data_IF_850642037471
#
_entry.id   IF_850642037471
#
_cell.length_a   1.000
_cell.length_b   1.000
_cell.length_c   1.000
_cell.angle_alpha   90.00
_cell.angle_beta   90.00
_cell.angle_gamma   90.00
#
_symmetry.space_group_name_H-M   'P 1'
#
loop_
_entity.id
_entity.type
_entity.pdbx_description
1 polymer ?
#
# COMPACT_ATOMS: atom_id res chain seq x y z
N UNK A 1 29.49 -23.51 -71.38
CA UNK A 1 30.42 -22.83 -70.98
C UNK A 1 30.89 -22.96 -69.81
N UNK A 2 31.34 -24.01 -68.72
CA UNK A 2 32.06 -23.62 -67.71
C UNK A 2 33.58 -23.21 -68.04
N UNK A 3 34.37 -23.34 -66.88
CA UNK A 3 34.63 -23.00 -65.23
C UNK A 3 35.89 -22.43 -64.29
N UNK A 4 35.63 -22.57 -63.45
CA UNK A 4 37.17 -21.91 -62.54
C UNK A 4 36.93 -21.48 -61.30
N UNK A 5 36.36 -21.53 -60.15
CA UNK A 5 37.25 -22.47 -58.59
C UNK A 5 37.92 -21.43 -57.94
N UNK A 6 38.05 -21.92 -56.60
CA UNK A 6 38.07 -22.96 -55.96
C UNK A 6 37.68 -22.96 -54.74
N UNK A 7 37.27 -23.92 -53.68
CA UNK A 7 37.29 -24.60 -52.92
C UNK A 7 38.61 -23.79 -51.66
N UNK A 8 38.00 -23.77 -50.51
CA UNK A 8 38.67 -24.29 -49.11
C UNK A 8 37.67 -24.85 -47.85
N UNK A 9 38.17 -25.95 -47.47
CA UNK A 9 37.17 -26.44 -46.12
C UNK A 9 37.45 -25.89 -45.01
N UNK A 10 36.93 -26.12 -44.27
CA UNK A 10 36.36 -26.73 -42.31
C UNK A 10 37.54 -26.18 -41.46
N UNK A 11 36.99 -26.17 -40.42
CA UNK A 11 36.28 -27.14 -39.35
C UNK A 11 35.50 -26.18 -38.55
N UNK A 12 34.57 -26.85 -37.70
CA UNK A 12 33.84 -26.70 -36.58
C UNK A 12 34.40 -26.79 -35.76
N UNK A 13 34.03 -25.89 -34.61
CA UNK A 13 34.43 -26.23 -33.17
C UNK A 13 33.08 -26.32 -31.98
N UNK A 14 32.87 -27.16 -32.18
CA UNK A 14 31.68 -27.27 -30.94
C UNK A 14 32.13 -26.94 -29.38
N UNK A 15 31.89 -25.78 -28.59
CA UNK A 15 31.77 -25.53 -27.31
C UNK A 15 30.62 -26.03 -26.53
N UNK A 16 30.86 -27.38 -26.34
CA UNK A 16 30.31 -28.14 -24.91
C UNK A 16 30.62 -27.36 -23.89
N UNK A 17 30.00 -26.83 -22.90
CA UNK A 17 29.94 -26.01 -21.96
C UNK A 17 29.65 -26.96 -21.07
N UNK A 18 29.93 -27.70 -20.28
CA UNK A 18 29.91 -28.58 -19.24
C UNK A 18 29.50 -28.05 -18.13
N UNK A 19 28.54 -28.46 -17.38
CA UNK A 19 28.39 -27.62 -15.72
C UNK A 19 29.17 -28.51 -15.01
N UNK A 20 30.01 -27.52 -14.37
CA UNK A 20 30.95 -27.54 -13.31
C UNK A 20 29.55 -27.64 -12.02
N UNK A 21 28.94 -28.27 -11.56
CA UNK A 21 28.68 -28.63 -10.25
C UNK A 21 29.35 -28.75 -9.36
N UNK A 22 29.75 -27.40 -8.67
CA UNK A 22 30.95 -27.58 -7.58
C UNK A 22 29.45 -27.48 -6.24
N UNK A 23 29.03 -28.39 -5.24
CA UNK A 23 28.57 -28.07 -4.22
C UNK A 23 29.60 -27.64 -2.94
N UNK A 24 29.83 -26.76 -2.98
CA UNK A 24 30.16 -26.37 -1.13
C UNK A 24 29.24 -26.42 -0.32
N UNK A 25 29.00 -27.66 0.34
CA UNK A 25 28.31 -27.06 1.86
C UNK A 25 29.26 -26.35 2.56
N UNK A 26 28.68 -24.82 2.22
CA UNK A 26 29.11 -24.41 3.29
C UNK A 26 27.99 -24.19 4.62
N UNK A 27 27.99 -24.49 5.68
CA UNK A 27 27.14 -25.27 6.90
C UNK A 27 27.31 -23.40 7.42
N UNK A 28 26.08 -22.68 7.09
CA UNK A 28 25.95 -21.58 7.63
C UNK A 28 24.77 -21.83 8.68
N UNK A 29 25.20 -21.73 10.52
CA UNK A 29 24.20 -22.15 11.21
C UNK A 29 23.53 -20.59 11.22
N UNK A 30 22.25 -20.46 11.78
CA UNK A 30 21.32 -18.97 11.97
C UNK A 30 21.75 -18.59 12.87
N UNK A 31 22.47 -18.01 13.11
CA UNK A 31 23.22 -16.78 14.32
C UNK A 31 21.60 -15.71 14.58
N UNK A 32 21.00 -16.28 15.91
CA UNK A 32 20.18 -15.35 16.17
C UNK A 32 20.13 -14.25 15.85
N UNK A 33 19.97 -13.20 15.83
CA UNK A 33 19.68 -12.03 15.76
C UNK A 33 19.40 -11.56 17.23
N UNK A 34 19.78 -11.18 18.22
CA UNK A 34 19.60 -10.76 19.31
C UNK A 34 19.03 -9.21 18.96
N UNK A 35 17.78 -8.39 19.21
CA UNK A 35 17.57 -6.93 19.20
C UNK A 35 18.01 -6.58 20.32
N UNK A 36 19.16 -5.63 20.45
CA UNK A 36 19.58 -4.95 21.64
C UNK A 36 18.54 -3.99 22.39
N UNK A 37 18.02 -4.52 23.21
CA UNK A 37 16.79 -3.66 24.25
C UNK A 37 18.27 -3.23 25.00
N UNK A 38 18.23 -2.06 24.61
CA UNK A 38 18.13 -0.75 25.48
C UNK A 38 18.57 0.86 24.82
N UNK A 39 17.41 1.49 25.43
CA UNK A 39 17.22 3.28 25.35
C UNK A 39 16.42 3.47 25.87
N UNK A 40 16.19 3.31 27.22
CA UNK A 40 15.08 3.69 28.33
C UNK A 40 15.56 5.05 28.15
N UNK A 41 15.21 6.57 28.04
CA UNK A 41 14.89 7.77 28.46
C UNK A 41 16.31 7.92 28.87
N UNK A 42 16.45 9.19 28.17
CA UNK A 42 17.19 10.41 28.31
C UNK A 42 16.42 11.97 28.14
N UNK A 43 15.89 12.49 28.76
CA UNK A 43 15.45 13.54 29.05
C UNK A 43 16.41 14.80 28.09
N UNK A 44 15.91 15.34 26.71
CA UNK A 44 16.81 15.97 26.59
C UNK A 44 16.70 17.18 27.18
N UNK A 45 17.34 18.33 27.66
CA UNK A 45 17.48 19.34 28.14
C UNK A 45 17.38 20.17 26.72
N UNK A 46 16.29 21.39 27.14
CA UNK A 46 16.43 22.23 26.08
C UNK A 46 17.14 23.57 26.57
N UNK A 47 17.57 24.02 25.88
CA UNK A 47 18.60 25.22 25.79
C UNK A 47 17.55 26.29 25.61
N UNK A 48 16.64 26.11 26.65
CA UNK A 48 16.48 27.66 26.31
C UNK A 48 16.27 28.81 27.60
N UNK A 49 16.75 28.97 28.45
CA UNK A 49 16.81 29.89 29.53
C UNK A 49 18.12 30.96 29.43
N UNK A 50 17.29 32.04 28.81
CA UNK A 50 18.03 33.53 29.28
C UNK A 50 17.04 34.13 28.97
N UNK A 51 16.47 34.82 29.86
CA UNK A 51 15.95 36.06 29.75
C UNK A 51 14.28 36.29 30.31
N UNK A 52 14.47 36.42 31.53
CA UNK A 52 13.50 36.64 32.93
C UNK A 52 14.82 37.81 32.82
N UNK A 53 14.53 39.62 33.21
CA UNK A 53 13.37 39.63 34.17
C UNK A 53 13.54 41.12 33.79
N UNK A 54 11.89 41.87 33.91
CA UNK A 54 11.74 43.53 34.75
C UNK A 54 11.87 44.47 34.00
N UNK A 55 11.26 45.64 33.51
CA UNK A 55 9.89 46.32 34.53
C UNK A 55 8.86 47.03 33.85
N UNK A 56 7.71 46.93 35.09
CA UNK A 56 6.59 47.78 34.46
C UNK A 56 6.82 48.96 34.78
N UNK A 57 6.41 50.24 34.72
CA UNK A 57 5.52 51.69 35.42
C UNK A 57 5.87 52.66 36.11
N UNK A 58 5.82 53.71 35.27
CA UNK A 58 5.53 55.34 36.26
C UNK A 58 6.53 55.97 36.52
N UNK A 59 6.73 57.03 36.77
CA UNK A 59 6.31 58.50 36.38
C UNK A 59 7.14 59.58 36.17
N UNK A 60 6.60 60.77 36.56
CA UNK A 60 7.11 62.17 35.84
C UNK A 60 8.00 62.38 37.32
N UNK A 61 9.15 63.71 36.31
CA UNK A 61 9.87 64.50 37.14
C UNK A 61 10.45 65.67 36.49
N UNK A 62 10.29 67.02 35.64
CA UNK A 62 11.10 68.38 36.26
C UNK A 62 12.19 68.47 35.01
N UNK A 63 12.20 69.46 34.45
CA UNK A 63 13.30 70.31 34.09
C UNK A 63 14.49 70.76 34.41
N UNK A 64 15.34 70.95 33.39
CA UNK A 64 15.85 72.09 32.78
C UNK A 64 17.08 71.75 31.72
N UNK A 65 17.11 72.94 30.92
CA UNK A 65 18.47 73.67 30.09
C UNK A 65 19.30 73.24 28.94
N UNK A 66 18.82 74.43 27.97
CA UNK A 66 20.21 74.31 26.97
C UNK A 66 19.94 73.83 25.84
N UNK A 67 19.69 74.93 24.75
CA UNK A 67 19.36 74.40 22.83
C UNK A 67 20.52 73.95 22.57
N UNK A 68 20.15 73.42 21.36
CA UNK A 68 21.26 73.03 20.25
C UNK A 68 20.98 72.02 18.85
N UNK A 69 20.48 72.79 17.98
CA UNK A 69 20.32 72.09 16.43
C UNK A 69 19.85 71.08 15.80
N UNK A 70 18.46 71.23 14.93
CA UNK A 70 18.67 71.01 13.56
C UNK A 70 18.27 69.55 13.68
N UNK A 71 17.21 68.71 13.51
CA UNK A 71 17.12 67.26 13.02
C UNK A 71 17.19 66.52 11.82
N UNK A 72 18.00 66.19 11.28
CA UNK A 72 17.83 65.34 10.58
C UNK A 72 17.58 63.81 11.16
N UNK A 73 16.47 63.17 11.49
CA UNK A 73 16.14 61.83 12.03
C UNK A 73 16.28 60.70 10.90
N UNK A 74 17.48 60.51 10.86
CA UNK A 74 18.10 59.02 10.08
C UNK A 74 16.60 57.90 10.08
N UNK A 75 16.22 57.51 9.28
CA UNK A 75 15.17 56.12 9.22
C UNK A 75 15.98 55.54 10.48
N UNK A 76 14.95 54.88 11.15
CA UNK A 76 15.36 53.73 11.79
C UNK A 76 15.90 52.32 10.80
N UNK A 77 16.91 51.94 11.54
CA UNK A 77 16.75 50.81 10.69
C UNK A 77 16.08 49.74 10.72
N UNK A 78 15.17 49.01 9.53
CA UNK A 78 14.16 48.22 9.55
C UNK A 78 15.07 47.15 10.14
N UNK A 79 14.99 46.92 11.02
CA UNK A 79 15.45 45.87 11.76
C UNK A 79 14.19 44.46 11.24
N UNK A 80 14.62 43.78 9.94
CA UNK A 80 14.06 42.75 9.55
C UNK A 80 14.24 41.83 10.35
N UNK A 81 13.02 41.42 11.21
CA UNK A 81 12.25 40.44 12.00
C UNK A 81 12.62 39.09 11.39
N UNK A 82 13.90 38.02 11.31
CA UNK A 82 14.29 36.90 11.07
C UNK A 82 13.31 36.13 11.43
N UNK A 83 12.19 36.22 10.83
CA UNK A 83 10.80 34.76 11.14
C UNK A 83 12.12 33.70 10.84
N UNK A 84 11.60 33.02 11.95
CA UNK A 84 12.39 31.76 12.06
C UNK A 84 11.46 30.89 11.62
N UNK A 85 12.41 30.21 10.33
CA UNK A 85 11.08 29.22 9.40
C UNK A 85 10.81 27.75 10.33
N UNK A 86 9.86 27.77 10.35
CA UNK A 86 9.05 26.20 10.83
C UNK A 86 10.10 25.02 10.09
N UNK A 87 11.31 24.41 10.95
CA UNK A 87 11.83 23.57 10.14
C UNK A 87 11.29 21.85 10.62
N UNK A 88 10.35 21.58 10.41
CA UNK A 88 9.20 20.48 11.26
C UNK A 88 8.79 20.44 9.31
N UNK A 89 8.80 19.21 9.36
CA UNK A 89 7.90 18.65 7.79
C UNK A 89 6.56 18.55 7.69
N UNK A 90 5.94 18.72 7.10
CA UNK A 90 4.51 19.09 6.57
C UNK A 90 3.24 17.68 7.72
N UNK A 91 2.47 18.14 8.49
CA UNK A 91 1.65 17.01 8.94
C UNK A 91 1.41 15.97 8.64
N UNK A 92 2.12 14.83 9.35
CA UNK A 92 1.76 13.08 8.65
C UNK A 92 2.74 13.20 7.45
N UNK A 93 3.56 14.34 7.36
CA UNK A 93 4.77 13.27 6.32
C UNK A 93 6.33 12.79 7.25
N UNK A 94 7.31 12.55 6.86
CA UNK A 94 8.81 11.58 7.19
C UNK A 94 9.75 12.66 6.47
N UNK A 95 10.53 13.29 6.86
CA UNK A 95 11.87 13.04 6.44
C UNK A 95 12.62 11.95 6.61
N UNK A 96 13.70 11.53 5.84
CA UNK A 96 14.56 10.12 6.38
C UNK A 96 15.85 10.42 6.22
N UNK A 97 16.27 10.73 7.52
CA UNK A 97 17.87 10.71 7.40
C UNK A 97 17.99 9.68 7.35
N UNK A 98 19.79 10.36 7.32
CA UNK A 98 20.66 8.47 6.88
C UNK A 98 20.61 7.14 7.42
N UNK A 99 20.11 7.31 8.47
CA UNK A 99 19.94 5.88 9.38
C UNK A 99 18.46 5.17 8.35
N UNK A 100 17.33 6.52 8.73
CA UNK A 100 15.89 5.21 8.17
C UNK A 100 16.57 5.21 6.40
N UNK A 101 17.03 6.07 5.95
CA UNK A 101 17.74 5.87 4.29
C UNK A 101 18.00 4.59 4.33
N UNK A 102 18.60 4.11 4.79
CA UNK A 102 19.58 2.77 5.02
C UNK A 102 18.26 1.40 4.89
N UNK A 103 17.74 1.75 6.15
CA UNK A 103 16.74 0.87 6.27
C UNK A 103 15.66 0.67 4.82
N UNK A 104 15.13 1.89 4.75
CA UNK A 104 14.01 2.11 3.42
C UNK A 104 14.81 1.71 2.18
N UNK A 105 16.13 1.49 1.82
CA UNK A 105 16.92 0.89 0.73
C UNK A 105 17.08 -0.40 0.95
N UNK A 106 16.95 -0.94 1.63
CA UNK A 106 17.16 -2.46 2.00
C UNK A 106 16.48 -2.89 1.74
N UNK A 107 14.78 -2.06 2.64
CA UNK A 107 13.80 -2.90 2.32
C UNK A 107 13.18 -2.88 0.68
N UNK A 108 13.14 -1.77 -0.07
CA UNK A 108 12.97 -1.65 -1.08
C UNK A 108 13.94 -2.59 -2.52
N UNK A 109 15.06 -2.68 -1.97
CA UNK A 109 15.93 -3.87 -2.47
C UNK A 109 15.49 -5.10 -2.62
N UNK A 110 14.75 -5.52 -1.63
CA UNK A 110 13.85 -6.97 -1.15
C UNK A 110 13.09 -6.97 -2.18
N UNK A 111 12.46 -6.11 -2.09
CA UNK A 111 10.93 -5.60 -3.00
C UNK A 111 10.98 -5.94 -4.48
N UNK A 112 12.45 -5.05 -4.80
CA UNK A 112 13.00 -5.02 -6.20
C UNK A 112 13.59 -6.90 -6.51
N UNK A 113 13.95 -7.10 -6.00
CA UNK A 113 14.72 -8.53 -6.20
C UNK A 113 13.84 -9.42 -6.03
N UNK A 114 12.70 -9.78 -5.36
CA UNK A 114 11.21 -10.50 -5.09
C UNK A 114 10.66 -10.50 -6.60
N UNK A 115 10.43 -9.05 -6.85
CA UNK A 115 9.58 -8.84 -8.13
C UNK A 115 10.32 -9.22 -9.32
N UNK A 116 11.85 -9.17 -9.69
CA UNK A 116 12.60 -9.66 -10.87
C UNK A 116 12.58 -11.03 -10.20
N UNK A 117 12.47 -11.52 -9.76
CA UNK A 117 12.63 -13.31 -9.35
C UNK A 117 11.31 -13.87 -9.84
N UNK A 118 10.00 -13.38 -9.47
CA UNK A 118 8.64 -13.08 -10.07
C UNK A 118 8.77 -13.16 -11.81
N UNK A 119 9.49 -12.31 -12.62
CA UNK A 119 9.58 -11.70 -13.90
C UNK A 119 8.49 -10.53 -13.94
N UNK A 120 8.49 -9.68 -12.79
CA UNK A 120 7.75 -8.45 -12.79
C UNK A 120 8.60 -7.36 -13.35
N UNK A 121 8.22 -6.76 -14.56
CA UNK A 121 8.69 -5.37 -14.72
C UNK A 121 8.30 -3.93 -13.80
N UNK A 122 9.55 -3.28 -12.97
CA UNK A 122 9.49 -2.52 -12.61
C UNK A 122 8.80 -0.82 -13.21
N UNK A 123 7.47 -0.22 -13.05
CA UNK A 123 7.06 0.56 -13.48
C UNK A 123 6.78 1.79 -12.99
N UNK A 124 6.92 3.47 -13.18
CA UNK A 124 6.43 4.41 -12.22
C UNK A 124 5.58 5.35 -13.34
N UNK A 125 4.56 5.84 -12.15
CA UNK A 125 3.69 6.77 -12.29
C UNK A 125 3.61 8.34 -11.97
N UNK A 126 3.28 9.04 -12.04
CA UNK A 126 3.46 10.91 -12.06
C UNK A 126 2.75 10.74 -10.28
N UNK A 127 3.34 11.02 -9.42
CA UNK A 127 2.72 11.27 -7.88
C UNK A 127 1.39 12.27 -7.92
N UNK A 128 1.58 13.35 -8.88
CA UNK A 128 0.33 14.15 -9.27
C UNK A 128 -0.59 13.61 -10.48
N UNK A 129 -1.24 12.91 -10.12
CA UNK A 129 -2.54 12.54 -10.91
C UNK A 129 -4.12 13.44 -11.59
N UNK A 130 -5.20 13.29 -12.20
CA UNK A 130 -6.56 14.02 -12.31
C UNK A 130 -7.09 13.49 -10.86
N UNK A 131 -8.05 14.47 -10.34
CA UNK A 131 -8.86 13.97 -9.53
C UNK A 131 -9.42 12.65 -9.90
N UNK A 132 -10.32 13.31 -10.97
CA UNK A 132 -11.66 12.30 -11.20
C UNK A 132 -11.11 10.74 -11.26
N UNK A 133 -9.65 10.75 -11.71
CA UNK A 133 -9.62 8.94 -11.45
C UNK A 133 -9.45 8.30 -10.64
N UNK A 134 -9.98 8.86 -8.73
CA UNK A 134 -9.86 8.29 -7.98
C UNK A 134 -11.57 8.81 -7.31
N UNK A 135 -12.49 9.75 -7.95
CA UNK A 135 -13.46 9.72 -7.36
C UNK A 135 -14.60 8.66 -8.14
N UNK A 136 -14.24 8.47 -9.38
CA UNK A 136 -15.43 7.14 -9.87
C UNK A 136 -15.47 5.71 -9.46
N UNK A 137 -14.53 5.47 -8.22
CA UNK A 137 -14.13 4.27 -8.05
C UNK A 137 -14.66 4.00 -7.10
N UNK A 138 -14.64 5.20 -5.71
CA UNK A 138 -14.88 5.50 -4.19
C UNK A 138 -16.29 6.43 -4.15
N UNK A 139 -16.79 6.88 -4.68
CA UNK A 139 -17.91 7.42 -4.25
C UNK A 139 -17.03 9.01 -3.81
N UNK A 140 -18.15 10.15 -3.57
CA UNK A 140 -17.93 11.39 -2.53
C UNK A 140 -16.64 11.22 -1.85
N UNK A 141 -17.11 10.56 -1.00
CA UNK A 141 -16.40 10.21 0.80
C UNK A 141 -15.20 10.09 0.70
N UNK A 142 -14.74 9.43 -0.62
CA UNK A 142 -13.22 9.04 -0.76
C UNK A 142 -12.31 10.69 -1.24
N UNK A 143 -13.48 11.56 -1.40
CA UNK A 143 -12.59 13.09 -1.82
C UNK A 143 -11.97 13.63 -0.58
N UNK A 144 -13.15 13.97 0.83
CA UNK A 144 -12.40 14.05 1.86
C UNK A 144 -10.97 13.81 2.30
N UNK A 145 -10.56 12.39 2.26
CA UNK A 145 -9.88 11.66 2.27
C UNK A 145 -8.51 12.15 1.03
N UNK A 146 -8.96 12.36 -0.02
CA UNK A 146 -7.39 13.00 -1.23
C UNK A 146 -6.56 14.30 -0.56
N UNK A 147 -5.29 14.33 -0.89
CA UNK A 147 -4.89 15.60 -1.18
C UNK A 147 -5.19 16.12 -2.42
N UNK A 148 -6.21 16.97 -2.91
CA UNK A 148 -6.77 17.30 -4.16
C UNK A 148 -6.67 18.81 -3.67
N UNK A 149 -6.49 19.15 -5.10
CA UNK A 149 -6.09 20.80 -5.14
C UNK A 149 -6.57 21.32 -6.93
N UNK A 150 -6.66 22.73 -6.83
CA UNK A 150 -6.15 23.03 -8.28
C UNK A 150 -5.23 23.52 -9.03
N UNK A 151 -4.59 23.30 -9.59
CA UNK A 151 -3.59 23.33 -10.18
C UNK A 151 -3.23 25.17 -10.66
N UNK A 152 -2.11 26.22 -11.31
CA UNK A 152 -2.14 27.05 -11.94
C UNK A 152 -3.22 27.15 -13.26
N UNK A 153 -3.40 25.89 -13.73
CA UNK A 153 -3.98 25.84 -14.64
C UNK A 153 -5.22 25.65 -14.53
N UNK A 154 -6.14 25.89 -13.56
CA UNK A 154 -7.21 25.86 -13.16
C UNK A 154 -8.11 24.00 -13.09
N UNK A 155 -6.61 23.53 -13.58
CA UNK A 155 -7.41 21.74 -13.47
C UNK A 155 -7.25 21.27 -12.01
N UNK A 156 -8.44 20.26 -11.89
CA UNK A 156 -8.62 19.48 -10.68
C UNK A 156 -7.40 18.53 -10.34
N UNK A 157 -6.66 18.48 -9.50
CA UNK A 157 -5.63 17.14 -9.53
C UNK A 157 -5.28 16.83 -8.07
N UNK A 158 -4.98 15.41 -7.92
CA UNK A 158 -4.47 15.13 -6.61
C UNK A 158 -3.62 14.50 -6.07
N UNK A 159 -2.69 14.31 -5.42
CA UNK A 159 -1.45 13.40 -4.85
C UNK A 159 -2.46 12.07 -4.46
N UNK A 160 -2.00 10.90 -5.69
CA UNK A 160 -2.38 9.76 -5.72
C UNK A 160 -2.32 9.02 -4.30
N UNK A 161 -3.33 8.33 -4.43
CA UNK A 161 -4.04 7.25 -3.14
C UNK A 161 -3.45 6.09 -2.71
N UNK A 162 -3.22 5.74 -4.06
CA UNK A 162 -2.81 4.26 -4.50
C UNK A 162 -2.58 4.26 -5.55
N UNK A 163 -1.76 3.24 -6.58
CA UNK A 163 -1.09 2.81 -7.63
C UNK A 163 -1.83 2.71 -8.65
N UNK A 164 -3.39 1.73 -8.00
CA UNK A 164 -3.86 1.18 -9.17
C UNK A 164 -4.63 1.52 -9.99
N UNK A 165 -5.20 3.08 -9.92
CA UNK A 165 -5.79 3.38 -10.97
C UNK A 165 -4.67 4.11 -11.62
N UNK A 166 -3.95 4.04 -11.80
CA UNK A 166 -3.06 5.05 -11.96
C UNK A 166 -2.12 3.75 -13.59
N UNK A 167 -2.18 2.70 -12.85
CA UNK A 167 -1.89 1.63 -13.22
C UNK A 167 -2.93 0.91 -14.41
N UNK A 168 -4.16 1.08 -13.91
CA UNK A 168 -5.42 1.08 -15.45
C UNK A 168 -5.08 1.92 -16.12
N UNK A 169 -4.71 3.33 -15.73
CA UNK A 169 -4.53 4.82 -16.69
C UNK A 169 -3.56 4.25 -17.82
N UNK A 170 -2.59 3.85 -17.35
CA UNK A 170 -1.28 3.59 -17.79
C UNK A 170 -1.63 2.16 -18.66
N UNK A 171 -2.49 0.94 -18.61
CA UNK A 171 -2.29 0.08 -19.38
C UNK A 171 -3.50 0.38 -20.46
N UNK A 172 -4.58 1.30 -20.53
CA UNK A 172 -5.07 1.89 -21.61
C UNK A 172 -4.91 2.57 -22.26
N UNK A 173 -4.18 3.54 -21.49
CA UNK A 173 -3.04 4.42 -22.31
C UNK A 173 -2.40 3.73 -23.65
N UNK A 174 -1.84 2.76 -23.35
CA UNK A 174 -0.91 1.82 -24.30
C UNK A 174 -1.53 1.08 -24.86
N UNK A 175 -3.01 0.55 -24.31
CA UNK A 175 -4.00 0.15 -25.46
C UNK A 175 -3.38 -1.28 -26.18
N UNK A 176 -3.52 -1.94 -27.45
CA UNK A 176 -3.24 -2.88 -28.22
C UNK A 176 -1.45 -3.08 -28.06
N UNK A 177 -0.54 -2.19 -27.70
CA UNK A 177 0.56 -1.96 -27.27
C UNK A 177 1.26 -3.16 -26.80
N UNK A 178 0.42 -3.47 -25.52
CA UNK A 178 1.13 -4.43 -24.35
C UNK A 178 0.46 -5.41 -25.29
N UNK A 179 1.59 -6.43 -24.36
CA UNK A 179 1.10 -7.65 -24.69
C UNK A 179 0.85 -8.53 -23.39
N UNK A 180 -0.31 -9.30 -23.49
CA UNK A 180 -1.01 -10.00 -22.23
C UNK A 180 -0.43 -11.88 -22.25
N UNK A 181 0.06 -12.34 -20.79
CA UNK A 181 -0.40 -11.24 -19.40
C UNK A 181 0.84 -10.13 -19.37
N UNK A 182 0.38 -9.50 -18.40
CA UNK A 182 1.30 -8.22 -17.76
C UNK A 182 1.28 -8.48 -16.74
N UNK A 183 2.49 -8.26 -16.22
CA UNK A 183 3.30 -8.08 -14.95
C UNK A 183 4.16 -7.01 -14.54
N UNK A 184 3.46 -6.15 -13.64
CA UNK A 184 4.11 -5.14 -13.43
C UNK A 184 4.84 -4.71 -11.78
N UNK A 185 5.30 -3.89 -11.55
CA UNK A 185 5.19 -4.07 -10.05
C UNK A 185 5.76 -2.25 -10.20
N UNK A 186 5.61 -2.02 -9.02
CA UNK A 186 6.03 -0.10 -8.51
C UNK A 186 6.13 -0.43 -6.97
N UNK A 187 7.30 0.71 -6.95
CA UNK A 187 7.83 1.23 -5.61
C UNK A 187 7.04 2.29 -4.89
N UNK A 188 6.09 2.81 -5.20
CA UNK A 188 5.40 4.34 -5.10
C UNK A 188 5.38 4.91 -3.69
N UNK A 189 5.20 5.97 -3.69
CA UNK A 189 4.54 7.16 -2.55
C UNK A 189 3.59 7.53 -2.58
N UNK A 190 2.33 7.09 -2.04
CA UNK A 190 1.09 7.46 -1.65
C UNK A 190 0.58 8.19 -0.67
N UNK A 191 -0.37 9.06 -0.86
CA UNK A 191 -1.01 10.39 -0.18
C UNK A 191 -2.70 9.87 0.47
N UNK A 192 -2.85 10.21 1.43
CA UNK A 192 -4.23 10.39 2.14
C UNK A 192 -4.54 11.72 3.02
N UNK A 193 -5.46 12.11 3.49
CA UNK A 193 -5.62 13.10 3.58
C UNK A 193 -6.45 12.57 5.26
N UNK A 194 -5.74 12.04 6.22
CA UNK A 194 -6.96 11.60 6.93
C UNK A 194 -6.37 11.94 8.96
N UNK A 195 -7.17 11.61 9.68
CA UNK A 195 -6.57 11.57 10.76
C UNK A 195 -5.63 10.48 11.31
N UNK A 196 -4.28 10.67 11.74
CA UNK A 196 -3.62 10.15 11.53
C UNK A 196 -3.50 8.74 13.26
N UNK A 197 -3.28 7.93 12.94
CA UNK A 197 -3.39 6.95 13.61
C UNK A 197 -1.66 6.36 13.68
N UNK A 198 -1.57 4.96 14.58
CA UNK A 198 -0.51 4.17 14.79
C UNK A 198 -0.22 3.16 13.59
N UNK A 199 0.92 3.76 13.07
CA UNK A 199 1.33 3.18 11.17
C UNK A 199 0.50 4.04 10.52
N UNK A 200 -0.49 4.36 10.75
CA UNK A 200 -1.41 5.17 9.76
C UNK A 200 -1.01 6.73 9.87
N UNK A 201 0.00 7.04 8.18
CA UNK A 201 0.50 8.43 8.56
C UNK A 201 -0.07 8.94 7.07
N UNK A 202 0.01 10.55 6.68
CA UNK A 202 -0.91 11.00 5.74
C UNK A 202 0.04 10.49 4.40
N UNK A 203 1.40 10.27 4.37
CA UNK A 203 2.21 9.43 3.41
C UNK A 203 2.99 8.27 3.67
N UNK A 204 2.68 7.26 2.71
CA UNK A 204 3.81 6.20 3.19
C UNK A 204 3.99 5.77 1.45
N UNK A 205 4.72 4.49 1.71
CA UNK A 205 5.03 4.39 0.51
C UNK A 205 4.68 2.61 0.34
N UNK A 206 4.44 2.46 -0.87
CA UNK A 206 3.47 0.89 -1.37
C UNK A 206 3.99 0.19 -2.40
N UNK A 207 4.59 -1.19 -2.12
CA UNK A 207 5.21 -1.84 -2.94
C UNK A 207 4.01 -2.32 -3.56
N UNK A 208 3.71 -2.43 -5.25
CA UNK A 208 2.58 -2.91 -5.85
C UNK A 208 2.94 -4.00 -6.83
N UNK A 209 2.67 -4.54 -6.72
CA UNK A 209 2.68 -6.09 -7.98
C UNK A 209 1.16 -6.10 -8.13
N UNK A 210 1.09 -6.15 -9.63
CA UNK A 210 -0.23 -6.27 -10.49
C UNK A 210 0.06 -7.05 -12.08
N UNK A 211 -0.86 -8.32 -11.54
CA UNK A 211 -0.80 -9.25 -13.24
C UNK A 211 -2.37 -9.14 -13.89
N UNK A 212 -2.55 -8.47 -15.05
CA UNK A 212 -3.06 -8.66 -15.80
C UNK A 212 -3.08 -9.66 -17.06
N UNK A 213 -4.34 -9.95 -17.35
CA UNK A 213 -4.61 -10.79 -18.61
C UNK A 213 -4.45 -12.53 -17.91
N UNK A 214 -4.13 -12.53 -17.08
CA UNK A 214 -4.52 -13.80 -16.82
C UNK A 214 -5.64 -14.60 -16.09
N UNK A 215 -6.23 -15.69 -17.15
CA UNK A 215 -7.76 -16.21 -16.19
C UNK A 215 -7.07 -16.89 -15.04
N UNK A 216 -8.04 -17.09 -14.33
CA UNK A 216 -8.57 -18.33 -13.12
C UNK A 216 -7.81 -17.53 -11.78
N UNK A 217 -7.32 -18.81 -10.64
CA UNK A 217 -6.76 -17.88 -9.77
C UNK A 217 -5.18 -17.96 -9.54
N UNK A 218 -5.03 -18.57 -10.76
CA UNK A 218 -3.27 -18.03 -10.75
C UNK A 218 -2.46 -16.92 -10.60
N UNK A 219 -3.19 -15.96 -11.10
CA UNK A 219 -2.24 -14.57 -10.57
C UNK A 219 -2.38 -14.30 -9.29
N UNK A 220 -3.61 -14.91 -8.33
CA UNK A 220 -3.59 -14.49 -7.12
C UNK A 220 -2.56 -15.12 -6.04
N UNK A 221 -2.67 -16.64 -6.69
CA UNK A 221 -1.45 -17.67 -6.64
C UNK A 221 -0.52 -17.44 -6.32
N UNK A 222 0.04 -16.26 -7.46
CA UNK A 222 1.23 -16.20 -7.67
C UNK A 222 1.98 -14.72 -7.03
N UNK A 223 0.94 -13.84 -6.72
CA UNK A 223 0.68 -12.87 -5.62
C UNK A 223 1.02 -12.87 -4.39
N UNK A 224 0.53 -14.06 -4.06
CA UNK A 224 0.65 -14.79 -2.16
C UNK A 224 2.27 -15.08 -2.11
N UNK A 225 2.38 -15.88 -2.92
CA UNK A 225 3.96 -16.58 -3.39
C UNK A 225 4.72 -15.51 -3.50
N UNK A 226 5.15 -14.65 -3.92
CA UNK A 226 5.55 -13.70 -4.28
C UNK A 226 6.43 -12.88 -3.03
N UNK A 227 4.84 -12.27 -1.99
CA UNK A 227 5.17 -11.86 -0.84
C UNK A 227 5.72 -12.69 0.53
N UNK A 228 5.21 -13.97 0.42
CA UNK A 228 5.77 -15.31 1.00
C UNK A 228 7.18 -15.12 0.11
N UNK A 229 7.58 -15.43 -0.78
CA UNK A 229 8.94 -15.37 -0.81
C UNK A 229 10.00 -14.25 -0.53
N UNK A 230 9.25 -13.08 -0.31
CA UNK A 230 10.23 -11.47 0.32
C UNK A 230 9.82 -12.00 1.71
N UNK A 231 8.56 -12.31 2.84
CA UNK A 231 9.22 -12.99 4.10
C UNK A 231 10.15 -13.43 4.17
N UNK A 232 10.17 -15.05 4.27
CA UNK A 232 11.30 -15.83 3.75
C UNK A 232 12.36 -15.56 3.38
N UNK A 233 12.92 -14.40 2.81
CA UNK A 233 14.20 -14.01 2.16
C UNK A 233 14.27 -12.96 3.50
N UNK A 234 13.72 -12.17 4.31
CA UNK A 234 14.16 -11.24 5.70
C UNK A 234 13.66 -11.78 6.38
N UNK A 235 14.27 -13.39 6.96
CA UNK A 235 13.25 -14.06 8.04
C UNK A 235 12.37 -14.25 8.78
N UNK A 236 11.40 -13.84 7.77
CA UNK A 236 9.87 -14.05 8.37
C UNK A 236 9.41 -15.42 8.43
N UNK A 237 8.74 -15.91 9.02
CA UNK A 237 8.21 -16.96 8.92
C UNK A 237 6.61 -17.44 8.90
N UNK A 238 5.73 -18.40 8.63
CA UNK A 238 4.53 -18.51 8.69
C UNK A 238 4.45 -18.48 10.43
N UNK A 239 4.91 -18.80 10.97
CA UNK A 239 4.58 -18.75 12.45
C UNK A 239 4.49 -16.94 13.18
N UNK A 240 5.09 -15.86 12.13
CA UNK A 240 5.39 -14.70 12.34
C UNK A 240 4.05 -14.19 11.97
N UNK A 241 3.65 -14.23 10.57
CA UNK A 241 2.39 -13.68 9.67
C UNK A 241 1.84 -14.67 8.96
N UNK A 242 0.50 -14.73 8.13
CA UNK A 242 0.17 -15.51 7.46
C UNK A 242 -1.22 -14.60 6.75
N UNK A 243 -1.16 -15.22 5.86
CA UNK A 243 -2.65 -14.89 4.89
C UNK A 243 -4.45 -15.16 5.20
N UNK A 244 -4.60 -14.16 5.41
CA UNK A 244 -6.28 -14.22 5.47
C UNK A 244 -6.96 -14.68 4.04
N UNK A 245 -7.89 -15.21 3.77
CA UNK A 245 -8.26 -15.23 1.97
C UNK A 245 -9.77 -15.60 2.04
N UNK A 246 -10.14 -14.66 0.79
CA UNK A 246 -11.71 -15.11 1.00
C UNK A 246 -12.30 -14.84 -0.71
N UNK A 247 -13.42 -14.77 -0.85
CA UNK A 247 -13.97 -14.36 -2.06
C UNK A 247 -14.89 -13.49 -1.97
N UNK A 248 -15.11 -12.44 -3.14
CA UNK A 248 -16.40 -11.48 -2.74
C UNK A 248 -17.18 -12.10 -3.54
N UNK A 249 -17.07 -13.10 -4.36
CA UNK A 249 -18.44 -13.68 -5.41
C UNK A 249 -18.73 -15.18 -3.48
N UNK A 250 -18.45 -15.18 -2.97
CA UNK A 250 -18.77 -16.00 -1.47
C UNK A 250 -20.03 -14.75 -0.92
N UNK A 251 -19.73 -13.66 -0.79
CA UNK A 251 -21.17 -12.60 -0.64
C UNK A 251 -21.89 -12.49 -1.71
N UNK A 252 -21.49 -12.29 -2.99
CA UNK A 252 -22.41 -11.98 -3.77
C UNK A 252 -23.55 -13.47 -4.12
N UNK A 253 -22.87 -14.60 -4.04
CA UNK A 253 -23.89 -16.06 -3.60
C UNK A 253 -24.77 -15.99 -2.59
N UNK A 254 -24.30 -15.38 -1.33
CA UNK A 254 -25.10 -15.09 -0.27
C UNK A 254 -26.19 -14.46 -1.01
N UNK A 255 -25.73 -13.31 -0.76
CA UNK A 255 -26.56 -11.86 -1.06
C UNK A 255 -27.55 -11.82 -2.39
N UNK A 256 -27.40 -12.69 -3.21
CA UNK A 256 -28.59 -13.47 -4.10
C UNK A 256 -29.82 -14.04 -3.52
N UNK A 257 -29.39 -15.19 -2.75
CA UNK A 257 -30.26 -16.02 -2.01
C UNK A 257 -31.22 -15.60 -1.56
N UNK A 258 -31.31 -14.05 -0.68
CA UNK A 258 -32.05 -13.11 -0.32
C UNK A 258 -32.79 -12.23 -1.14
N UNK A 259 -31.98 -12.29 -2.41
CA UNK A 259 -32.67 -11.65 -3.57
C UNK A 259 -32.50 -9.87 -3.51
N UNK A 260 -31.07 -9.70 -3.01
CA UNK A 260 -30.78 -8.27 -2.59
C UNK A 260 -29.94 -7.66 -4.01
N UNK A 261 -30.57 -6.53 -4.26
CA UNK A 261 -30.11 -6.09 -5.75
C UNK A 261 -28.41 -5.93 -5.81
N UNK A 262 -27.79 -6.46 -6.83
CA UNK A 262 -26.79 -6.15 -7.01
C UNK A 262 -26.17 -4.72 -7.01
N UNK A 263 -26.53 -3.79 -7.12
CA UNK A 263 -26.29 -2.12 -6.57
C UNK A 263 -26.01 -1.64 -5.36
N UNK A 264 -26.68 -2.99 -4.34
CA UNK A 264 -26.18 -2.31 -3.24
C UNK A 264 -24.81 -3.63 -2.45
N UNK A 265 -24.63 -4.23 -3.34
CA UNK A 265 -23.06 -5.32 -3.55
C UNK A 265 -22.10 -4.45 -2.70
N UNK A 266 -21.79 -3.42 -3.59
CA UNK A 266 -20.61 -2.64 -3.24
C UNK A 266 -20.66 -1.61 -1.98
N UNK A 267 -21.99 -1.12 -1.62
CA UNK A 267 -22.29 -0.48 0.28
C UNK A 267 -22.07 -1.51 0.91
N UNK A 268 -23.17 -2.41 0.85
CA UNK A 268 -22.56 -3.99 1.50
C UNK A 268 -20.95 -4.13 2.05
N UNK A 269 -20.08 -4.53 0.92
CA UNK A 269 -18.75 -4.94 1.10
C UNK A 269 -17.86 -3.41 2.20
N UNK A 270 -18.56 -2.28 2.18
CA UNK A 270 -17.57 -1.48 2.73
C UNK A 270 -18.23 -1.08 4.09
N UNK A 271 -19.21 -1.89 4.35
CA UNK A 271 -20.00 -1.89 5.89
C UNK A 271 -19.11 -3.15 6.05
N UNK A 272 -19.04 -3.93 5.56
CA UNK A 272 -18.18 -5.44 6.16
C UNK A 272 -17.16 -5.38 6.43
N UNK A 273 -16.18 -4.45 5.62
CA UNK A 273 -14.97 -4.07 5.57
C UNK A 273 -14.67 -3.41 7.48
N UNK A 274 -15.42 -2.76 7.64
CA UNK A 274 -15.54 -2.11 9.19
C UNK A 274 -15.82 -3.22 10.58
N UNK A 275 -16.33 -4.92 9.91
CA UNK A 275 -16.38 -5.35 10.80
C UNK A 275 -15.55 -6.20 12.11
N UNK A 276 -14.12 -6.01 11.81
CA UNK A 276 -13.36 -6.01 12.98
C UNK A 276 -13.29 -4.68 13.67
N UNK A 277 -13.47 -3.75 12.91
CA UNK A 277 -12.83 -2.10 13.48
C UNK A 277 -14.47 -1.25 14.30
N UNK A 278 -15.80 -1.65 13.91
CA UNK A 278 -16.83 -1.15 14.71
C UNK A 278 -17.86 -2.72 15.87
N UNK A 279 -18.24 -1.98 16.69
CA UNK A 279 -19.23 -2.85 17.24
C UNK A 279 -20.44 -3.71 16.14
N UNK A 280 -20.12 -4.52 16.37
CA UNK A 280 -21.67 -5.79 15.32
C UNK A 280 -23.20 -5.40 15.30
N UNK A 281 -23.50 -4.42 16.64
CA UNK A 281 -24.66 -3.78 16.41
C UNK A 281 -24.91 -2.83 15.72
N UNK A 282 -23.72 -1.72 15.49
CA UNK A 282 -23.75 -0.45 14.53
C UNK A 282 -23.22 -1.47 12.95
N UNK A 283 -22.50 -2.56 13.16
CA UNK A 283 -23.03 -2.95 11.41
C UNK A 283 -24.06 -3.15 11.20
N UNK A 284 -24.74 -3.96 12.13
CA UNK A 284 -26.39 -4.73 11.66
C UNK A 284 -27.31 -3.36 11.45
N UNK A 285 -27.04 -2.06 12.14
CA UNK A 285 -27.15 -1.09 11.64
C UNK A 285 -27.10 -0.47 10.14
N UNK A 286 -25.67 -0.09 10.06
CA UNK A 286 -25.66 0.33 8.94
C UNK A 286 -26.13 -0.60 7.54
N UNK A 287 -26.06 -1.84 7.68
CA UNK A 287 -26.63 -3.01 6.85
C UNK A 287 -27.99 -2.56 6.65
N UNK A 288 -28.93 -2.53 7.57
CA UNK A 288 -30.32 -2.24 7.75
C UNK A 288 -30.59 -1.02 7.39
N UNK A 289 -29.98 0.05 7.44
CA UNK A 289 -30.12 1.36 6.68
C UNK A 289 -29.43 1.50 5.28
N UNK A 290 -29.08 0.24 4.45
CA UNK A 290 -28.98 -0.51 2.88
C UNK A 290 -30.13 -0.70 2.28
N UNK A 291 -31.17 -1.36 3.03
CA UNK A 291 -32.65 -1.97 2.74
C UNK A 291 -32.82 -3.22 2.94
N UNK A 292 -31.45 -3.57 3.81
CA UNK A 292 -31.27 -5.79 4.00
C UNK A 292 -32.36 -5.92 4.78
N UNK A 293 -32.97 -7.09 4.49
CA UNK A 293 -34.12 -7.86 5.99
C UNK A 293 -33.15 -8.25 6.90
N UNK A 294 -33.66 -8.17 7.90
CA UNK A 294 -33.23 -8.82 9.57
C UNK A 294 -32.56 -10.51 8.94
N UNK A 295 -33.13 -11.06 8.50
CA UNK A 295 -32.97 -12.00 8.07
C UNK A 295 -31.71 -12.50 6.84
N UNK A 296 -31.60 -11.45 6.04
CA UNK A 296 -30.82 -11.57 4.85
C UNK A 296 -29.26 -11.00 5.91
N UNK A 297 -29.17 -10.06 6.70
CA UNK A 297 -28.49 -9.38 7.47
C UNK A 297 -27.77 -10.29 8.80
N UNK A 298 -28.69 -11.08 9.44
CA UNK A 298 -28.15 -12.84 10.49
C UNK A 298 -27.10 -13.93 9.36
N UNK A 299 -28.19 -14.61 8.61
CA UNK A 299 -27.45 -15.31 7.70
C UNK A 299 -26.01 -14.80 6.91
N UNK A 300 -25.77 -13.56 6.45
CA UNK A 300 -24.77 -12.83 5.95
C UNK A 300 -23.58 -12.97 7.32
N UNK A 301 -24.21 -12.59 8.37
CA UNK A 301 -23.18 -12.49 9.89
C UNK A 301 -22.62 -13.86 9.93
N UNK A 302 -23.41 -14.48 10.21
CA UNK A 302 -23.73 -16.25 9.98
C UNK A 302 -22.04 -16.52 9.22
N UNK A 303 -22.40 -16.12 7.97
CA UNK A 303 -21.28 -16.79 6.91
C UNK A 303 -19.93 -15.96 6.79
N UNK A 304 -20.17 -14.58 7.01
CA UNK A 304 -18.89 -13.77 7.44
C UNK A 304 -18.02 -14.57 9.15
N UNK A 305 -18.71 -15.21 9.61
CA UNK A 305 -18.02 -16.26 10.95
C UNK A 305 -17.24 -17.42 10.59
N UNK A 306 -17.55 -18.00 9.05
CA UNK A 306 -17.02 -19.08 8.77
C UNK A 306 -15.12 -18.95 8.54
N UNK A 307 -14.33 -19.68 9.00
CA UNK A 307 -12.94 -19.68 8.97
C UNK A 307 -12.45 -21.10 8.12
N UNK A 308 -14.02 -21.96 7.84
CA UNK A 308 -13.11 -23.44 7.12
C UNK A 308 -14.06 -23.50 5.81
N UNK A 309 -12.87 -23.39 4.40
CA UNK A 309 -13.42 -23.62 3.36
C UNK A 309 -14.97 -25.20 3.31
N UNK A 310 -14.12 -26.03 4.00
CA UNK A 310 -15.14 -27.16 3.94
C UNK A 310 -16.57 -26.45 4.25
N UNK A 311 -16.76 -25.90 5.65
CA UNK A 311 -18.18 -25.24 6.26
C UNK A 311 -18.78 -24.63 5.35
N UNK A 312 -17.86 -23.72 4.55
CA UNK A 312 -18.39 -22.71 3.33
C UNK A 312 -18.91 -23.92 2.34
N UNK A 313 -18.22 -24.92 1.48
CA UNK A 313 -18.60 -25.44 0.76
C UNK A 313 -20.12 -26.35 1.42
N UNK A 314 -20.27 -27.18 2.83
CA UNK A 314 -21.47 -27.15 2.67
C UNK A 314 -23.10 -26.34 2.89
N UNK A 315 -22.61 -25.00 3.13
CA UNK A 315 -23.60 -24.03 3.01
C UNK A 315 -23.99 -23.35 1.68
N UNK A 316 -23.19 -23.34 0.81
CA UNK A 316 -23.29 -22.76 -0.41
C UNK A 316 -23.49 -23.63 -1.27
N UNK A 317 -23.19 -25.37 -1.14
CA UNK A 317 -23.04 -26.29 -2.11
C UNK A 317 -21.63 -26.03 -2.97
N UNK A 318 -21.15 -27.42 -3.02
CA UNK A 318 -19.94 -27.30 -3.63
C UNK A 318 -19.53 -26.65 -5.23
N UNK A 319 -20.62 -26.58 -5.88
CA UNK A 319 -21.02 -26.09 -7.43
C UNK A 319 -21.31 -24.83 -7.40
N UNK A 320 -20.71 -23.57 -6.52
CA UNK A 320 -20.54 -22.42 -6.65
C UNK A 320 -19.17 -22.14 -7.10
N UNK A 321 -19.00 -21.30 -8.21
CA UNK A 321 -17.60 -20.60 -8.70
C UNK A 321 -16.98 -20.34 -7.96
N UNK A 322 -17.78 -19.91 -6.50
CA UNK A 322 -16.56 -19.18 -5.18
C UNK A 322 -15.86 -19.85 -5.08
N UNK A 323 -16.40 -21.31 -4.35
CA UNK A 323 -15.88 -22.25 -3.99
C UNK A 323 -14.41 -22.94 -4.35
N UNK A 324 -15.14 -23.22 -6.08
CA UNK A 324 -14.09 -23.97 -7.09
C UNK A 324 -12.94 -22.74 -7.17
N UNK A 325 -12.94 -21.56 -7.23
CA UNK A 325 -11.96 -20.67 -7.27
C UNK A 325 -11.12 -20.97 -5.84
N UNK A 326 -11.85 -20.78 -4.53
CA UNK A 326 -11.34 -20.70 -3.50
C UNK A 326 -10.45 -22.32 -3.47
N UNK A 327 -11.33 -22.83 -3.42
CA UNK A 327 -10.41 -24.51 -3.36
C UNK A 327 -9.06 -25.01 -4.56
N UNK A 328 -9.23 -24.16 -5.96
CA UNK A 328 -8.31 -24.07 -6.52
C UNK A 328 -6.61 -23.23 -5.89
N UNK A 329 -7.25 -22.21 -5.50
CA UNK A 329 -5.99 -21.19 -4.93
C UNK A 329 -5.86 -22.03 -3.67
N UNK A 330 -5.99 -22.85 -2.81
CA UNK A 330 -5.57 -23.62 -1.89
C UNK A 330 -4.88 -24.85 -2.52
N UNK A 331 -5.16 -25.89 -3.85
CA UNK A 331 -4.17 -26.07 -4.40
C UNK A 331 -3.05 -25.86 -4.84
N UNK A 332 -2.98 -24.54 -5.40
CA UNK A 332 -2.17 -23.96 -5.83
C UNK A 332 -1.31 -23.72 -4.98
N UNK A 333 -1.45 -22.87 -3.66
CA UNK A 333 -0.89 -22.76 -2.65
C UNK A 333 0.16 -24.04 -1.94
N UNK A 334 -0.41 -25.31 -2.07
CA UNK A 334 0.20 -26.20 -1.59
C UNK A 334 1.29 -26.38 -2.84
N UNK A 335 0.83 -26.35 -4.11
CA UNK A 335 1.83 -26.79 -5.49
C UNK A 335 3.33 -25.74 -4.97
N UNK A 336 2.86 -24.26 -4.90
CA UNK A 336 3.77 -23.28 -4.71
C UNK A 336 4.52 -23.26 -3.49
N UNK A 337 4.25 -24.31 -2.26
CA UNK A 337 4.96 -24.26 -1.33
C UNK A 337 4.40 -23.48 0.01
N UNK A 338 3.91 -22.73 -0.28
CA UNK A 338 3.16 -21.48 0.80
C UNK A 338 1.87 -22.01 1.85
N UNK A 339 1.32 -23.18 1.37
CA UNK A 339 0.04 -23.85 2.39
C UNK A 339 -0.01 -23.13 3.51
N UNK A 340 1.09 -23.30 4.30
CA UNK A 340 1.00 -23.18 6.01
C UNK A 340 0.85 -21.53 5.77
N UNK A 341 1.18 -20.61 5.26
CA UNK A 341 1.26 -19.46 5.05
C UNK A 341 -0.75 -18.62 5.03
N UNK A 342 -1.12 -19.21 4.08
CA UNK A 342 -2.72 -18.77 3.71
C UNK A 342 -3.72 -19.95 4.42
N UNK A 343 -4.80 -19.41 4.91
CA UNK A 343 -5.98 -19.71 5.72
C UNK A 343 -7.46 -18.88 5.37
N UNK A 344 -8.24 -19.73 5.21
CA UNK A 344 -9.48 -19.21 4.30
C UNK A 344 -10.26 -18.77 5.74
N UNK A 345 -10.86 -16.96 5.56
CA UNK A 345 -11.84 -16.44 6.63
C UNK A 345 -12.53 -15.65 5.51
N UNK A 346 -13.82 -16.34 5.58
CA UNK A 346 -14.68 -15.42 4.87
C UNK A 346 -14.93 -14.14 5.24
N UNK A 347 -14.88 -13.59 6.31
CA UNK A 347 -14.81 -12.02 6.77
C UNK A 347 -13.88 -11.17 6.08
N UNK A 348 -12.66 -11.75 5.53
CA UNK A 348 -11.94 -10.55 4.23
C UNK A 348 -12.56 -10.45 2.93
N UNK A 349 -13.31 -9.12 3.07
CA UNK A 349 -13.85 -8.51 2.06
C UNK A 349 -13.02 -7.10 0.87
N UNK A 350 -12.37 -6.83 2.48
CA UNK A 350 -11.07 -5.45 2.11
C UNK A 350 -11.89 -3.94 1.21
N UNK A 351 -12.00 -2.67 1.71
CA UNK A 351 -13.10 -1.78 1.42
C UNK A 351 -12.30 -1.52 0.24
N UNK A 352 -11.62 -2.07 -0.46
CA UNK A 352 -12.10 -1.24 -2.39
C UNK A 352 -12.68 -1.48 -3.36
N UNK A 353 -13.59 -0.41 -3.67
CA UNK A 353 -14.54 -0.80 -4.44
C UNK A 353 -14.49 -1.56 -5.41
N UNK A 354 -13.48 -2.08 -6.24
CA UNK A 354 -13.14 -2.65 -7.87
C UNK A 354 -12.54 -3.81 -7.30
N UNK A 355 -12.24 -4.74 -6.27
CA UNK A 355 -12.30 -5.99 -6.22
C UNK A 355 -13.88 -7.37 -6.75
N UNK A 356 -13.26 -8.01 -7.48
CA UNK A 356 -14.82 -9.00 -7.87
C UNK A 356 -14.63 -10.21 -7.22
N UNK A 357 -13.63 -10.96 -7.40
CA UNK A 357 -12.98 -12.20 -6.56
C UNK A 357 -12.54 -12.02 -5.44
N UNK A 358 -11.08 -13.03 -5.64
CA UNK A 358 -10.63 -13.55 -4.40
C UNK A 358 -9.90 -12.03 -3.98
N UNK A 359 -10.16 -12.19 -2.82
CA UNK A 359 -9.23 -10.91 -2.08
C UNK A 359 -8.46 -11.41 -1.02
N UNK A 360 -7.52 -10.69 -0.27
CA UNK A 360 -6.48 -11.35 0.80
C UNK A 360 -5.57 -10.40 1.38
N UNK A 361 -5.66 -10.08 3.33
CA UNK A 361 -4.71 -9.64 3.49
C UNK A 361 -3.84 -10.01 4.87
#
# INVERSE_FOLDING_TARGET
MSPLSSSLLNPRLSFSLKPLFLFSQSSFAPRKFQIPRQFVSAKRKTFSALASEQSSATDNGGRSGGGGRSGALSPSPVVEEVQRIDVNPPKGTRDFPPEDMRLRTWLFNHFREVSRLFGFEEVDYPVLESEVLFIRKAGEEIRDQLYCFEDRGNRRVALRPELTPSLARLVIQKGKSLSLPLKWFAIGQCWRYERMTRGRRREHYQWNMDILGLPEVTAEAELISSIVAFFKRIGITESDVGFKVSSRKVLQEVLRCYSVPENLFGKVCIIIDKIEKIPIDEIKRELNATGLSEEAIEELLQVLSIKSLTKLEEILGGAGEAVAELKELFSLAEKFGYSEWIQFDASVVRGLAYYTGIVFE
#
